data_IF_051934698768
#
_entry.id   IF_051934698768
#
_cell.length_a   1.000
_cell.length_b   1.000
_cell.length_c   1.000
_cell.angle_alpha   90.00
_cell.angle_beta   90.00
_cell.angle_gamma   90.00
#
_symmetry.space_group_name_H-M   'P 1'
#
loop_
_entity.id
_entity.type
_entity.pdbx_description
1 polymer ?
#
# COMPACT_ATOMS: atom_id res chain seq x y z
N UNK A 1 -0.60 1.73 13.10
CA UNK A 1 -1.34 2.62 12.76
C UNK A 1 -3.13 2.24 12.61
N UNK A 2 -3.92 3.02 12.96
CA UNK A 2 -5.18 3.00 12.76
C UNK A 2 -5.62 3.15 11.97
N UNK A 3 -6.10 2.16 10.83
CA UNK A 3 -6.51 2.22 9.47
C UNK A 3 -7.31 3.19 9.45
N UNK A 4 -8.52 3.83 10.46
CA UNK A 4 -10.02 4.34 10.75
C UNK A 4 -9.63 5.89 10.16
N UNK A 5 -8.23 6.18 9.94
CA UNK A 5 -7.67 7.81 9.69
C UNK A 5 -7.27 8.53 11.00
N UNK A 6 -7.93 9.11 11.21
CA UNK A 6 -7.30 9.69 12.79
C UNK A 6 -7.44 9.43 14.43
N UNK A 7 -6.90 9.04 15.40
CA UNK A 7 -6.90 9.14 16.49
C UNK A 7 -7.39 11.15 16.66
N UNK A 8 -8.70 10.95 16.94
CA UNK A 8 -9.01 12.45 17.26
C UNK A 8 -8.57 13.22 18.51
N UNK A 9 -7.29 13.43 18.75
CA UNK A 9 -7.07 14.05 19.70
C UNK A 9 -8.16 15.19 19.88
N UNK A 10 -9.06 15.28 21.35
CA UNK A 10 -9.24 15.87 21.65
C UNK A 10 -9.27 17.19 21.60
N UNK A 11 -10.05 18.03 20.75
CA UNK A 11 -9.18 19.66 20.56
C UNK A 11 -10.38 20.00 19.31
N UNK A 12 -10.29 21.62 19.28
CA UNK A 12 -10.91 21.83 18.25
C UNK A 12 -9.72 21.61 16.83
N UNK A 13 -10.91 21.59 15.71
CA UNK A 13 -9.78 21.57 14.65
C UNK A 13 -9.91 22.70 14.25
N UNK A 14 -8.42 23.48 13.27
CA UNK A 14 -8.85 24.70 12.83
C UNK A 14 -9.81 24.93 11.75
N UNK A 15 -10.32 25.32 11.94
CA UNK A 15 -11.93 26.17 11.17
C UNK A 15 -10.86 26.85 9.71
N UNK A 16 -9.71 27.57 10.05
CA UNK A 16 -9.50 27.77 8.92
C UNK A 16 -7.84 27.57 8.95
N UNK A 17 -7.30 27.10 7.77
CA UNK A 17 -5.63 27.07 7.72
C UNK A 17 -5.18 27.74 6.00
N UNK A 18 -3.79 27.61 5.60
CA UNK A 18 -3.21 27.71 4.86
C UNK A 18 -1.96 27.89 4.52
N UNK A 19 -1.30 28.20 3.29
CA UNK A 19 0.10 28.39 3.85
C UNK A 19 0.90 29.02 4.90
N UNK A 20 0.30 30.13 5.02
CA UNK A 20 0.96 30.82 6.27
C UNK A 20 -0.03 31.17 7.68
N UNK A 21 -1.42 30.36 7.57
CA UNK A 21 -1.96 30.49 8.69
C UNK A 21 -2.23 29.19 9.16
N UNK A 22 -2.17 28.53 10.48
CA UNK A 22 -2.75 27.54 10.98
C UNK A 22 -1.51 26.29 10.97
N UNK A 23 -0.33 26.57 10.09
CA UNK A 23 1.29 25.92 9.07
C UNK A 23 1.77 25.65 10.64
N UNK A 24 1.66 25.13 11.58
CA UNK A 24 2.96 24.77 12.88
C UNK A 24 4.55 25.15 12.03
N UNK A 25 4.75 24.21 11.38
CA UNK A 25 6.18 24.35 10.21
C UNK A 25 6.12 23.77 9.16
N UNK A 26 6.82 24.28 8.09
CA UNK A 26 7.04 23.02 6.98
C UNK A 26 8.51 22.91 6.81
N UNK A 27 9.01 21.85 5.72
CA UNK A 27 10.34 21.05 5.75
C UNK A 27 10.56 20.45 4.38
N UNK A 28 10.99 21.04 3.25
CA UNK A 28 11.47 20.45 2.46
C UNK A 28 12.04 19.29 2.27
N UNK A 29 11.89 18.33 1.40
CA UNK A 29 12.09 17.00 1.55
C UNK A 29 13.06 17.01 0.46
N UNK A 30 13.91 15.96 0.51
CA UNK A 30 15.49 15.79 -0.51
C UNK A 30 14.87 15.45 -1.98
N UNK A 31 13.81 14.95 -2.28
CA UNK A 31 12.89 14.47 -3.26
C UNK A 31 11.31 14.45 -3.50
N UNK A 32 10.56 13.90 -4.41
CA UNK A 32 9.38 13.77 -4.79
C UNK A 32 8.87 12.51 -3.83
N UNK A 33 7.47 12.28 -3.22
CA UNK A 33 7.00 11.27 -2.68
C UNK A 33 5.76 11.18 -2.75
N UNK A 34 4.74 10.01 -3.08
CA UNK A 34 3.10 10.10 -2.79
C UNK A 34 3.15 9.61 -1.40
N UNK A 35 3.59 8.68 -0.87
CA UNK A 35 3.22 8.37 0.67
C UNK A 35 2.08 9.36 1.33
N UNK A 36 1.62 8.41 2.36
CA UNK A 36 1.02 9.50 3.18
C UNK A 36 2.25 8.79 4.65
N UNK A 37 2.73 10.48 4.68
CA UNK A 37 3.29 10.24 6.15
C UNK A 37 2.69 9.37 7.79
N UNK A 38 3.55 8.60 8.22
CA UNK A 38 3.18 8.42 9.63
C UNK A 38 3.85 9.27 10.70
N UNK A 39 2.88 8.93 11.62
CA UNK A 39 3.22 10.00 13.32
C UNK A 39 2.82 9.18 13.69
N UNK A 40 3.94 8.88 15.15
CA UNK A 40 4.05 9.05 15.84
C UNK A 40 4.11 9.91 17.50
N UNK A 41 4.60 9.87 18.73
CA UNK A 41 4.66 10.63 19.71
C UNK A 41 5.02 11.61 19.22
N UNK A 42 6.71 11.41 18.86
CA UNK A 42 7.35 12.83 18.61
C UNK A 42 7.94 12.84 17.35
N UNK A 43 7.50 12.17 16.38
CA UNK A 43 8.60 11.77 14.50
C UNK A 43 7.21 11.58 13.47
N UNK A 44 7.78 11.95 12.34
CA UNK A 44 7.13 11.99 11.29
C UNK A 44 7.87 11.10 10.32
N UNK A 45 7.21 9.66 10.08
CA UNK A 45 8.28 9.24 9.05
C UNK A 45 7.69 9.06 7.71
N UNK A 46 7.98 9.38 6.55
CA UNK A 46 7.94 9.34 5.34
C UNK A 46 9.20 9.11 4.63
N UNK A 47 8.41 8.31 2.95
CA UNK A 47 9.40 7.79 2.04
C UNK A 47 9.73 8.82 1.10
N UNK A 48 10.77 9.20 0.19
CA UNK A 48 10.96 10.23 -0.81
C UNK A 48 11.96 9.33 -1.60
N UNK A 49 11.95 9.34 -2.87
CA UNK A 49 12.67 9.70 -4.17
C UNK A 49 13.05 10.66 -4.24
N UNK A 50 14.83 10.84 -5.00
CA UNK A 50 15.76 11.63 -4.93
C UNK A 50 16.30 11.56 -7.01
N UNK A 51 16.29 12.44 -7.38
CA UNK A 51 16.93 12.50 -8.81
C UNK A 51 18.48 12.15 -8.35
N UNK A 52 19.44 11.53 -9.06
CA UNK A 52 20.97 11.66 -9.36
C UNK A 52 21.50 12.95 -9.62
N UNK A 53 22.36 13.45 -8.59
CA UNK A 53 22.69 14.54 -9.19
C UNK A 53 23.77 14.49 -10.84
N UNK A 54 24.21 13.25 -11.08
CA UNK A 54 24.88 13.30 -12.08
C UNK A 54 24.13 12.98 -13.36
N UNK A 55 23.99 13.94 -14.02
CA UNK A 55 23.45 13.91 -15.29
C UNK A 55 23.12 13.07 -16.17
N UNK A 56 24.36 12.10 -15.98
CA UNK A 56 24.45 10.95 -16.84
C UNK A 56 23.89 9.36 -16.64
N UNK A 57 23.65 9.62 -15.01
CA UNK A 57 22.47 8.22 -14.31
C UNK A 57 21.23 9.33 -14.03
N UNK A 58 20.46 8.77 -14.49
CA UNK A 58 19.09 8.74 -15.07
C UNK A 58 18.65 8.35 -13.47
N UNK A 59 19.19 7.62 -12.88
CA UNK A 59 18.68 6.77 -11.34
C UNK A 59 18.67 7.51 -10.08
N UNK A 60 17.58 7.94 -9.70
CA UNK A 60 17.11 8.29 -8.27
C UNK A 60 17.70 7.11 -7.00
N UNK A 61 17.98 7.77 -5.65
CA UNK A 61 17.94 7.46 -4.29
C UNK A 61 16.76 6.89 -4.15
N UNK A 62 16.05 5.89 -3.24
CA UNK A 62 15.18 5.83 -2.54
C UNK A 62 15.34 6.03 -1.00
N UNK A 63 14.31 6.86 -0.22
CA UNK A 63 15.19 7.40 0.63
C UNK A 63 14.33 7.29 1.88
N UNK A 64 14.78 6.92 3.32
CA UNK A 64 13.53 7.04 3.96
C UNK A 64 14.15 7.62 5.27
N UNK A 65 13.00 8.39 5.53
CA UNK A 65 13.12 9.91 6.27
C UNK A 65 12.06 9.86 7.84
N UNK A 66 12.55 10.69 8.55
CA UNK A 66 12.71 10.69 10.09
C UNK A 66 12.69 12.42 10.49
N UNK A 67 11.45 12.97 10.76
CA UNK A 67 11.48 14.36 11.35
C UNK A 67 10.97 14.38 12.66
N UNK A 68 11.28 15.23 13.04
CA UNK A 68 10.80 15.88 14.74
C UNK A 68 9.35 15.87 14.57
N UNK A 69 8.62 15.95 14.97
CA UNK A 69 6.86 16.33 14.89
C UNK A 69 6.57 17.73 15.06
N UNK A 70 7.80 18.40 16.42
CA UNK A 70 7.23 19.45 16.69
C UNK A 70 7.57 20.78 15.82
N UNK A 71 9.03 20.31 15.38
CA UNK A 71 10.00 21.44 14.58
C UNK A 71 9.95 21.35 13.05
N UNK A 72 9.55 20.04 12.24
CA UNK A 72 10.02 19.60 11.39
C UNK A 72 11.77 19.40 10.93
N UNK A 73 12.33 19.39 11.69
CA UNK A 73 13.86 19.08 11.63
C UNK A 73 13.79 17.60 10.96
N UNK A 74 14.55 17.40 10.18
CA UNK A 74 14.87 15.87 9.52
C UNK A 74 15.59 15.16 10.97
N UNK A 75 15.46 14.53 11.49
CA UNK A 75 16.31 13.71 12.40
C UNK A 75 16.91 13.01 12.29
N UNK A 76 17.22 12.13 10.77
CA UNK A 76 17.82 11.30 10.36
C UNK A 76 17.05 10.90 8.63
N UNK A 77 18.30 10.98 7.67
CA UNK A 77 17.89 10.39 6.31
C UNK A 77 18.48 9.10 5.98
N UNK A 78 18.15 7.81 5.53
CA UNK A 78 18.82 6.90 5.05
C UNK A 78 18.37 6.88 3.35
N UNK A 79 19.20 6.34 2.99
CA UNK A 79 19.33 5.66 1.47
C UNK A 79 18.99 4.33 1.98
N UNK A 80 17.71 3.92 1.56
CA UNK A 80 16.95 2.37 1.71
C UNK A 80 17.38 1.56 0.33
N UNK A 81 17.82 2.30 -0.79
CA UNK A 81 17.73 1.49 -2.13
C UNK A 81 18.11 2.70 -3.27
N UNK A 82 18.30 1.84 -4.34
CA UNK A 82 18.80 2.86 -5.87
C UNK A 82 18.25 2.23 -7.00
N UNK A 83 17.93 2.51 -7.56
CA UNK A 83 17.56 2.38 -9.33
C UNK A 83 16.07 2.79 -9.44
N UNK A 84 16.17 4.02 -9.07
CA UNK A 84 14.43 4.82 -9.27
C UNK A 84 14.73 5.57 -10.76
N UNK A 85 14.03 5.25 -11.65
CA UNK A 85 14.16 6.13 -13.05
C UNK A 85 12.56 6.76 -12.87
N UNK A 86 12.71 8.02 -13.56
CA UNK A 86 12.01 8.42 -13.44
C UNK A 86 10.71 8.27 -14.99
N UNK A 87 9.61 7.87 -14.73
CA UNK A 87 8.54 7.30 -15.51
C UNK A 87 9.16 5.77 -16.36
N UNK A 88 10.53 5.69 -15.34
CA UNK A 88 11.37 3.76 -15.75
C UNK A 88 10.66 2.82 -15.68
N UNK A 89 9.43 2.73 -15.52
CA UNK A 89 8.83 1.41 -15.46
C UNK A 89 7.78 0.99 -16.80
N UNK A 90 8.78 1.46 -17.91
CA UNK A 90 8.61 1.42 -19.53
C UNK A 90 7.23 2.46 -19.95
N UNK A 91 6.72 3.46 -18.87
CA UNK A 91 5.90 4.67 -18.74
C UNK A 91 6.76 5.82 -19.08
N UNK A 92 5.97 6.51 -20.08
CA UNK A 92 5.96 8.06 -20.23
C UNK A 92 6.32 8.63 -19.18
N UNK A 93 6.98 9.84 -19.21
CA UNK A 93 7.54 10.88 -17.46
C UNK A 93 6.27 11.21 -17.07
N UNK A 94 5.03 11.08 -17.24
CA UNK A 94 3.63 11.69 -16.72
C UNK A 94 3.38 10.59 -15.45
N UNK A 95 3.94 9.47 -15.67
CA UNK A 95 3.52 8.72 -14.27
C UNK A 95 4.42 9.39 -12.58
N UNK A 96 5.31 9.71 -12.83
CA UNK A 96 6.15 10.39 -11.78
C UNK A 96 5.43 11.47 -11.46
N UNK A 97 4.55 12.03 -12.21
CA UNK A 97 3.73 13.37 -11.42
C UNK A 97 2.68 12.68 -10.17
N UNK A 98 2.06 10.91 -10.75
CA UNK A 98 0.98 10.75 -10.14
C UNK A 98 1.49 9.58 -9.18
N UNK A 99 2.62 8.69 -9.16
CA UNK A 99 2.75 7.82 -8.38
C UNK A 99 4.40 7.47 -8.65
N UNK A 100 4.91 7.08 -7.86
CA UNK A 100 6.84 6.47 -8.04
C UNK A 100 6.99 6.18 -6.75
N UNK A 101 8.40 4.93 -6.73
CA UNK A 101 8.54 4.08 -5.68
C UNK A 101 8.40 4.81 -4.03
N UNK A 102 8.52 5.82 -3.81
CA UNK A 102 8.01 6.13 -2.94
C UNK A 102 6.53 6.33 -2.55
N UNK A 103 5.54 5.48 -3.35
CA UNK A 103 4.38 5.86 -3.23
C UNK A 103 4.01 4.96 -1.78
N UNK A 104 4.20 3.57 -1.55
CA UNK A 104 4.09 2.87 -0.10
C UNK A 104 4.23 3.84 0.93
N UNK A 105 3.03 3.73 1.73
CA UNK A 105 3.37 4.71 3.61
C UNK A 105 4.23 3.13 4.02
N UNK A 106 4.99 4.31 5.01
CA UNK A 106 5.54 3.39 6.11
C UNK A 106 5.02 3.12 7.13
N UNK A 107 5.19 1.91 7.98
CA UNK A 107 4.42 1.53 9.19
C UNK A 107 5.67 1.55 9.93
N UNK A 108 4.88 1.32 11.70
CA UNK A 108 5.94 1.30 12.86
C UNK A 108 4.77 1.02 13.85
N UNK A 109 5.71 0.07 14.31
CA UNK A 109 5.57 -0.58 15.72
C UNK A 109 5.75 0.03 17.42
N UNK A 110 6.33 1.08 16.61
CA UNK A 110 6.70 1.95 18.23
C UNK A 110 7.86 1.65 18.24
N UNK A 111 8.47 0.60 17.98
CA UNK A 111 10.28 -0.05 18.35
C UNK A 111 11.14 0.46 16.78
N UNK A 112 10.74 0.33 15.92
CA UNK A 112 11.33 0.44 14.40
C UNK A 112 10.04 1.20 13.30
N UNK A 113 10.43 1.34 12.30
CA UNK A 113 9.57 1.73 11.04
C UNK A 113 9.85 0.81 9.98
N UNK A 114 9.76 0.67 9.35
CA UNK A 114 9.37 -0.36 8.24
C UNK A 114 9.27 0.36 6.61
N UNK A 115 9.93 0.47 5.97
CA UNK A 115 9.78 1.16 4.19
C UNK A 115 10.04 0.31 3.56
N UNK A 116 8.53 0.22 2.85
CA UNK A 116 8.49 -0.48 1.50
C UNK A 116 8.63 0.74 0.33
N UNK A 117 9.72 0.01 -0.70
CA UNK A 117 9.24 0.88 -2.00
C UNK A 117 8.65 -0.03 -3.45
N UNK A 118 8.45 0.73 -4.34
CA UNK A 118 8.11 0.13 -5.23
C UNK A 118 8.48 -0.83 -6.36
N UNK A 119 10.19 -0.73 -6.08
CA UNK A 119 10.95 -1.82 -6.94
C UNK A 119 10.88 -2.98 -5.67
N UNK A 120 10.33 -3.15 -4.82
CA UNK A 120 9.75 -4.48 -3.64
C UNK A 120 11.21 -4.16 -2.64
N UNK A 121 12.16 -3.29 -2.53
CA UNK A 121 12.46 -3.14 -1.28
C UNK A 121 12.24 -2.78 0.36
N UNK A 122 12.10 -3.68 1.09
CA UNK A 122 11.57 -3.62 2.29
C UNK A 122 12.54 -3.23 3.30
N UNK A 123 12.92 -2.31 4.00
CA UNK A 123 13.44 -2.43 4.92
C UNK A 123 13.06 -1.55 6.42
N UNK A 124 13.69 -2.50 7.61
CA UNK A 124 13.32 -1.73 8.98
C UNK A 124 14.44 -1.12 9.58
N UNK A 125 14.24 0.02 9.98
CA UNK A 125 14.92 0.85 10.90
C UNK A 125 14.72 0.88 12.59
N UNK A 126 15.28 1.17 13.62
CA UNK A 126 15.01 1.37 14.44
C UNK A 126 14.94 2.70 14.43
N UNK A 127 14.19 3.39 15.59
CA UNK A 127 13.74 4.83 15.72
C UNK A 127 14.99 6.15 15.82
N UNK A 128 15.90 5.44 15.94
CA UNK A 128 17.41 6.34 15.38
C UNK A 128 17.83 6.19 14.45
N UNK A 129 17.62 5.41 13.44
CA UNK A 129 17.65 5.12 12.04
C UNK A 129 18.73 4.21 11.67
N UNK A 130 19.14 3.35 13.27
CA UNK A 130 19.68 2.09 12.38
C UNK A 130 19.14 0.98 11.97
N UNK A 131 19.68 0.15 10.53
CA UNK A 131 19.15 -0.57 10.54
C UNK A 131 19.12 -1.63 10.37
N UNK A 132 18.26 -2.90 11.23
CA UNK A 132 18.02 -3.95 11.51
C UNK A 132 17.31 -4.92 10.87
N UNK A 133 17.22 -4.79 9.42
CA UNK A 133 16.90 -5.65 8.84
C UNK A 133 16.55 -4.73 7.32
N UNK A 134 16.77 -5.82 6.11
CA UNK A 134 16.74 -5.35 4.86
C UNK A 134 16.24 -7.18 4.15
N UNK A 135 15.23 -6.70 2.68
CA UNK A 135 14.64 -7.42 1.75
C UNK A 135 14.56 -7.28 0.37
N UNK A 136 14.17 -8.01 -0.34
CA UNK A 136 13.53 -7.30 -1.75
C UNK A 136 12.59 -8.46 -1.83
N UNK A 137 11.21 -7.99 -2.33
CA UNK A 137 10.24 -9.21 -2.42
C UNK A 137 10.54 -9.36 -3.71
N UNK A 138 10.54 -8.63 -4.72
CA UNK A 138 11.13 -8.91 -6.38
C UNK A 138 12.04 -10.30 -6.61
N UNK A 139 13.12 -9.91 -5.78
CA UNK A 139 14.17 -11.22 -5.85
C UNK A 139 13.86 -12.27 -4.88
N UNK A 140 12.89 -12.22 -3.99
CA UNK A 140 12.56 -13.78 -3.22
C UNK A 140 11.25 -14.26 -3.95
N UNK A 141 10.94 -13.61 -4.84
CA UNK A 141 9.45 -14.31 -5.17
C UNK A 141 8.78 -13.67 -6.61
N UNK A 142 9.68 -12.88 -7.20
CA UNK A 142 9.74 -13.01 -8.98
C UNK A 142 9.84 -11.14 -9.02
N UNK A 143 9.89 -10.94 -10.44
CA UNK A 143 9.62 -9.77 -10.35
C UNK A 143 8.22 -9.08 -10.69
N UNK A 144 7.83 -8.16 -10.35
CA UNK A 144 5.96 -7.56 -10.07
C UNK A 144 5.98 -7.41 -11.73
N UNK A 145 4.43 -7.86 -11.75
CA UNK A 145 3.57 -7.54 -13.23
C UNK A 145 2.58 -6.42 -12.87
N UNK A 146 3.55 -4.92 -13.25
CA UNK A 146 2.73 -4.44 -12.98
C UNK A 146 2.68 -3.52 -13.77
N UNK A 147 1.39 -2.49 -14.63
CA UNK A 147 1.53 -1.53 -15.83
C UNK A 147 2.15 -0.18 -15.35
N UNK A 148 1.82 0.05 -13.43
CA UNK A 148 2.01 1.05 -13.10
C UNK A 148 3.00 0.88 -11.99
N UNK A 149 3.29 1.73 -11.11
CA UNK A 149 4.53 1.52 -9.93
C UNK A 149 3.82 0.96 -8.75
N UNK A 150 4.19 0.03 -8.30
CA UNK A 150 3.40 -0.61 -7.06
C UNK A 150 3.79 -0.08 -5.82
N UNK A 151 2.34 0.37 -5.31
CA UNK A 151 2.00 1.75 -4.32
C UNK A 151 1.26 0.80 -2.85
N UNK A 152 1.06 -0.40 -3.12
CA UNK A 152 0.19 -1.03 -1.75
C UNK A 152 0.98 -0.51 -0.23
N UNK A 153 0.69 -0.49 0.25
CA UNK A 153 1.35 -0.25 1.43
C UNK A 153 1.53 -1.21 2.46
N UNK A 154 2.83 -1.59 3.10
CA UNK A 154 2.58 -2.88 4.80
C UNK A 154 1.61 -2.40 5.41
N UNK A 155 1.05 -3.27 6.10
CA UNK A 155 0.00 -3.53 7.16
C UNK A 155 0.78 -4.35 8.75
N UNK A 156 0.84 -3.44 9.61
CA UNK A 156 1.21 -3.68 10.97
C UNK A 156 -0.42 -3.75 11.57
N UNK A 157 -0.32 -5.67 12.06
CA UNK A 157 -1.33 -5.72 12.75
C UNK A 157 -0.85 -6.92 13.53
N UNK A 158 -0.85 -7.04 15.01
CA UNK A 158 -1.10 -7.79 16.01
C UNK A 158 0.23 -8.45 15.83
N UNK A 159 1.56 -7.83 15.84
CA UNK A 159 2.86 -7.84 15.82
C UNK A 159 3.60 -8.93 14.40
N UNK A 160 2.23 -8.69 13.14
CA UNK A 160 2.84 -9.04 11.95
C UNK A 160 2.60 -8.07 11.07
N UNK A 161 3.89 -8.16 9.90
CA UNK A 161 3.97 -7.28 9.04
C UNK A 161 3.03 -8.04 7.63
N UNK A 162 1.68 -7.22 7.22
CA UNK A 162 1.03 -8.14 6.17
C UNK A 162 1.14 -7.17 4.43
N UNK A 163 1.17 -7.47 3.45
CA UNK A 163 1.48 -6.95 2.25
C UNK A 163 0.79 -7.84 1.22
N UNK A 164 -0.03 -7.18 0.27
CA UNK A 164 -0.40 -7.90 -0.53
C UNK A 164 0.08 -7.64 -1.80
N UNK A 165 0.36 -8.39 -2.76
CA UNK A 165 1.33 -8.44 -4.46
C UNK A 165 -0.12 -8.69 -5.27
N UNK A 166 -1.01 -7.76 -5.46
CA UNK A 166 -2.36 -8.41 -6.60
C UNK A 166 -2.10 -7.73 -7.67
N UNK A 167 -1.43 -8.79 -8.73
CA UNK A 167 -0.28 -8.14 -9.97
C UNK A 167 -1.36 -8.86 -11.08
N UNK A 168 -0.88 -8.76 -12.07
CA UNK A 168 -1.20 -9.48 -13.58
C UNK A 168 -0.60 -10.44 -13.53
N UNK A 169 -0.72 -11.43 -14.27
CA UNK A 169 -0.73 -12.85 -14.73
C UNK A 169 0.46 -13.19 -16.01
N UNK A 170 0.55 -11.71 -16.86
CA UNK A 170 1.15 -11.51 -18.09
C UNK A 170 2.30 -10.47 -17.43
N UNK A 171 3.50 -10.31 -18.43
CA UNK A 171 4.22 -10.12 -18.99
C UNK A 171 3.84 -8.60 -18.85
N UNK A 172 4.56 -7.48 -18.28
CA UNK A 172 4.10 -5.75 -18.33
C UNK A 172 5.17 -5.13 -18.63
N UNK A 173 5.79 -4.78 -19.45
CA UNK A 173 6.90 -3.65 -20.27
C UNK A 173 7.99 -4.29 -20.42
N UNK A 174 8.24 -5.98 -20.35
CA UNK A 174 9.67 -6.67 -20.40
C UNK A 174 9.41 -6.91 -18.75
N UNK A 175 8.87 -6.78 -18.09
CA UNK A 175 8.95 -7.56 -16.54
C UNK A 175 8.18 -8.30 -16.06
N UNK A 176 8.08 -9.03 -15.27
CA UNK A 176 7.33 -10.32 -14.97
C UNK A 176 7.41 -11.43 -15.53
N UNK A 177 6.70 -12.08 -15.20
CA UNK A 177 6.89 -13.52 -15.89
C UNK A 177 4.86 -14.05 -15.80
N UNK A 178 4.87 -14.89 -16.92
CA UNK A 178 3.63 -15.66 -17.20
C UNK A 178 3.06 -16.73 -16.04
N UNK A 179 1.48 -16.42 -15.89
CA UNK A 179 1.35 -16.71 -14.83
C UNK A 179 1.58 -16.33 -13.40
N UNK A 180 1.84 -15.18 -13.81
CA UNK A 180 2.38 -14.38 -11.97
C UNK A 180 1.37 -14.37 -10.85
N UNK A 181 1.33 -15.51 -10.12
CA UNK A 181 0.34 -14.94 -9.00
C UNK A 181 0.37 -13.91 -8.25
N UNK A 182 -0.82 -13.62 -7.98
CA UNK A 182 -1.65 -12.51 -7.12
C UNK A 182 -1.07 -13.16 -5.35
N UNK A 183 -0.62 -12.57 -4.43
CA UNK A 183 -0.68 -13.01 -3.30
C UNK A 183 -0.64 -12.73 -2.10
N UNK A 184 -0.77 -12.78 -1.22
CA UNK A 184 -0.61 -12.12 0.30
C UNK A 184 0.11 -12.57 0.92
N UNK A 185 1.28 -11.87 1.68
CA UNK A 185 2.34 -12.02 2.34
C UNK A 185 2.47 -11.84 3.77
N UNK A 186 2.72 -12.78 5.04
CA UNK A 186 2.42 -12.04 6.01
C UNK A 186 4.25 -12.33 6.68
N UNK A 187 4.93 -11.11 7.39
CA UNK A 187 6.03 -11.36 7.95
C UNK A 187 6.52 -11.25 9.09
N UNK A 188 7.38 -11.60 9.93
CA UNK A 188 7.71 -11.21 11.12
C UNK A 188 8.25 -9.54 10.91
N UNK A 189 7.77 -8.71 11.99
CA UNK A 189 8.35 -7.57 11.84
C UNK A 189 9.70 -7.07 12.27
N UNK A 190 10.41 -8.34 13.22
CA UNK A 190 11.31 -7.98 13.66
C UNK A 190 12.58 -8.24 13.17
N UNK A 191 12.38 -8.99 12.21
CA UNK A 191 13.38 -9.36 11.19
C UNK A 191 13.16 -9.83 9.73
N UNK A 192 11.68 -9.35 9.18
CA UNK A 192 11.45 -9.40 8.24
C UNK A 192 11.38 -10.96 7.48
N UNK A 193 11.36 -12.09 8.12
CA UNK A 193 11.24 -13.55 7.89
C UNK A 193 9.50 -13.89 7.42
N UNK A 194 9.60 -14.60 6.28
CA UNK A 194 8.11 -14.76 5.90
C UNK A 194 7.94 -15.77 6.86
N UNK A 195 6.53 -15.34 7.59
CA UNK A 195 5.65 -16.19 8.42
C UNK A 195 4.57 -17.64 7.27
N UNK A 196 3.91 -16.34 6.41
CA UNK A 196 3.15 -17.04 5.48
C UNK A 196 3.42 -16.53 3.49
N UNK A 197 2.89 -17.23 2.90
CA UNK A 197 2.74 -16.17 1.57
C UNK A 197 1.21 -17.64 1.06
N UNK A 198 0.34 -16.63 0.96
CA UNK A 198 -0.85 -17.46 -0.07
C UNK A 198 -0.98 -16.87 -1.26
N UNK A 199 -1.51 -17.55 -2.06
CA UNK A 199 -2.11 -17.03 -3.27
C UNK A 199 -3.64 -16.95 -2.92
N UNK A 200 -3.70 -15.65 -3.51
CA UNK A 200 -4.59 -14.79 -3.97
C UNK A 200 -5.39 -14.89 -5.58
N UNK A 201 -6.40 -15.96 -5.64
CA UNK A 201 -6.61 -16.51 -6.98
C UNK A 201 -8.23 -15.70 -7.26
N UNK A 202 -8.02 -15.24 -8.06
CA UNK A 202 -9.31 -14.20 -9.01
C UNK A 202 -9.19 -14.34 -10.83
N UNK A 203 -10.70 -14.46 -10.80
CA UNK A 203 -11.10 -14.48 -12.04
C UNK A 203 -11.17 -13.18 -13.06
N UNK A 204 -10.64 -12.36 -12.67
CA UNK A 204 -10.38 -11.08 -13.38
C UNK A 204 -9.42 -11.25 -14.34
N UNK A 205 -9.14 -10.63 -15.47
CA UNK A 205 -8.05 -10.46 -16.35
C UNK A 205 -7.11 -9.16 -16.32
N UNK A 206 -5.67 -9.57 -16.89
CA UNK A 206 -5.43 -8.05 -17.36
C UNK A 206 -4.54 -6.98 -16.35
N UNK A 207 -5.06 -6.07 -17.01
CA UNK A 207 -5.03 -4.82 -15.22
C UNK A 207 -6.25 -5.06 -14.20
N UNK A 208 -7.41 -5.74 -15.18
CA UNK A 208 -8.17 -5.86 -13.63
C UNK A 208 -7.65 -6.58 -12.47
N UNK A 209 -6.54 -7.38 -12.96
CA UNK A 209 -6.04 -8.29 -11.42
C UNK A 209 -5.33 -7.31 -10.35
N UNK A 210 -4.30 -6.22 -11.04
CA UNK A 210 -3.65 -5.10 -10.46
C UNK A 210 -4.65 -4.62 -9.35
N UNK A 211 -4.50 -4.50 -8.23
CA UNK A 211 -4.43 -3.44 -7.11
C UNK A 211 -3.53 -3.04 -6.35
N UNK A 212 -3.57 -1.89 -5.66
CA UNK A 212 -2.96 -1.16 -4.92
C UNK A 212 -3.14 -0.34 -3.91
N UNK A 213 -4.38 -1.04 -3.48
CA UNK A 213 -5.28 -1.12 -2.17
C UNK A 213 -4.05 -2.24 -1.02
N UNK A 214 -4.76 -1.06 0.32
CA UNK A 214 -3.80 -2.10 1.70
C UNK A 214 -4.73 -2.60 2.20
N UNK A 215 -4.25 -3.63 2.78
CA UNK A 215 -4.96 -4.60 3.54
C UNK A 215 -5.50 -4.12 4.59
N UNK A 216 -6.86 -4.12 5.07
CA UNK A 216 -7.26 -3.66 6.30
C UNK A 216 -7.88 -4.18 6.95
N UNK A 217 -7.22 -4.50 8.05
CA UNK A 217 -7.42 -5.15 9.74
C UNK A 217 -8.84 -4.94 10.01
N UNK A 218 -9.70 -5.81 10.58
CA UNK A 218 -11.16 -5.39 10.39
C UNK A 218 -11.78 -6.89 11.76
N UNK A 219 -12.08 -6.71 12.69
CA UNK A 219 -12.77 -8.06 13.35
C UNK A 219 -12.26 -9.05 13.65
N UNK A 220 -11.04 -9.32 13.49
CA UNK A 220 -10.11 -10.30 13.64
C UNK A 220 -9.58 -10.83 11.89
N UNK A 221 -9.97 -10.27 11.07
CA UNK A 221 -9.79 -10.78 9.34
C UNK A 221 -8.79 -9.28 9.40
N UNK A 222 -8.53 -10.06 7.57
CA UNK A 222 -7.82 -8.99 6.63
C UNK A 222 -8.57 -9.03 5.52
N UNK A 223 -9.04 -7.69 5.88
CA UNK A 223 -9.78 -7.26 4.21
C UNK A 223 -9.07 -6.89 3.20
N UNK A 224 -9.34 -7.83 2.19
CA UNK A 224 -8.54 -7.35 0.16
C UNK A 224 -8.92 -7.19 -0.26
N UNK A 225 -9.03 -6.30 -1.06
CA UNK A 225 -10.05 -5.56 -2.33
C UNK A 225 -8.97 -5.37 -3.47
N UNK A 226 -9.67 -6.07 -4.78
CA UNK A 226 -8.63 -6.40 -5.83
C UNK A 226 -9.09 -7.42 -7.02
N UNK A 227 -8.55 -7.61 -7.89
CA UNK A 227 -9.25 -8.40 -8.85
C UNK A 227 -10.40 -8.65 -9.17
N UNK A 228 -11.24 -7.86 -8.71
CA UNK A 228 -13.02 -7.87 -9.04
C UNK A 228 -13.30 -8.03 -7.94
N UNK A 229 -12.70 -8.64 -7.13
CA UNK A 229 -13.64 -9.44 -5.59
C UNK A 229 -12.76 -8.77 -4.37
N UNK A 230 -14.15 -8.90 -2.84
CA UNK A 230 -13.39 -8.03 -1.95
C UNK A 230 -13.04 -9.48 -1.39
N UNK A 231 -12.44 -9.69 -0.43
CA UNK A 231 -11.79 -10.70 0.26
C UNK A 231 -11.60 -10.75 1.66
N UNK A 232 -11.90 -11.65 2.82
CA UNK A 232 -11.59 -11.43 4.15
C UNK A 232 -10.42 -12.75 4.57
N UNK A 233 -9.26 -12.80 5.26
CA UNK A 233 -9.00 -13.72 5.21
C UNK A 233 -8.27 -14.24 6.75
N UNK A 234 -7.93 -15.03 7.42
CA UNK A 234 -7.12 -15.30 8.46
C UNK A 234 -5.98 -14.84 8.93
N UNK A 235 -5.99 -14.06 9.73
CA UNK A 235 -4.29 -13.48 10.05
C UNK A 235 -3.26 -14.52 10.13
N UNK A 236 -3.99 -15.42 11.22
CA UNK A 236 -2.98 -16.47 11.24
C UNK A 236 -2.26 -17.20 10.04
N UNK A 237 -3.31 -17.75 8.76
CA UNK A 237 -2.78 -18.56 8.15
C UNK A 237 -2.55 -17.86 6.65
N UNK A 238 -3.17 -16.68 6.51
CA UNK A 238 -3.82 -16.37 5.12
C UNK A 238 -4.66 -17.16 4.54
N UNK A 239 -5.40 -17.91 4.87
CA UNK A 239 -6.34 -18.64 4.39
C UNK A 239 -7.70 -17.75 4.34
N UNK A 240 -8.21 -17.84 3.35
CA UNK A 240 -9.60 -17.16 2.65
C UNK A 240 -10.72 -17.73 3.44
N UNK A 241 -11.48 -16.60 4.28
CA UNK A 241 -12.61 -17.25 5.06
C UNK A 241 -13.63 -16.99 3.80
N UNK A 242 -14.04 -15.60 2.83
CA UNK A 242 -14.86 -15.13 2.28
C UNK A 242 -14.43 -14.37 1.57
N UNK A 243 -15.24 -14.77 0.16
CA UNK A 243 -14.75 -13.72 -0.50
C UNK A 243 -16.18 -12.75 -1.25
N UNK A 244 -16.77 -11.53 -1.29
CA UNK A 244 -17.25 -10.80 -1.83
C UNK A 244 -17.54 -10.41 -3.28
N UNK A 245 -18.10 -10.69 -4.59
CA UNK A 245 -17.91 -10.08 -6.32
C UNK A 245 -19.19 -10.26 -6.74
N UNK A 246 -19.37 -9.56 -7.88
CA UNK A 246 -17.97 -8.75 -8.05
C UNK A 246 -18.29 -7.71 -8.86
N UNK A 247 -17.91 -6.44 -9.16
CA UNK A 247 -18.49 -5.64 -9.21
C UNK A 247 -18.38 -5.00 -10.96
N UNK A 248 -17.15 -6.42 -11.32
CA UNK A 248 -17.43 -6.62 -13.17
C UNK A 248 -17.98 -7.98 -13.66
N UNK A 249 -19.06 -8.07 -13.60
CA UNK A 249 -19.97 -9.20 -13.78
C UNK A 249 -19.43 -9.66 -15.69
N UNK A 250 -19.17 -11.43 -14.53
CA UNK A 250 -18.35 -12.02 -16.01
C UNK A 250 -16.91 -11.53 -16.59
N UNK A 251 -16.19 -10.67 -15.61
CA UNK A 251 -14.88 -10.36 -15.37
C UNK A 251 -14.81 -9.43 -17.23
N UNK A 252 -15.81 -9.35 -17.88
CA UNK A 252 -15.81 -8.25 -18.75
C UNK A 252 -14.44 -7.33 -19.26
N UNK A 253 -14.74 -6.18 -18.34
CA UNK A 253 -13.88 -5.56 -18.19
C UNK A 253 -12.30 -6.05 -18.02
N UNK A 254 -11.19 -5.87 -19.09
CA UNK A 254 -9.83 -6.23 -18.47
C UNK A 254 -9.08 -5.16 -17.78
N UNK A 255 -9.34 -4.01 -17.70
CA UNK A 255 -8.72 -2.59 -17.49
C UNK A 255 -9.24 -1.84 -16.09
N UNK A 256 -10.05 -2.63 -15.22
CA UNK A 256 -10.56 -2.04 -14.02
C UNK A 256 -9.66 -2.70 -13.09
N UNK A 257 -8.64 -1.82 -13.10
CA UNK A 257 -7.79 -1.96 -11.72
C UNK A 257 -8.24 -1.53 -10.17
N UNK A 258 -8.13 -1.81 -9.35
CA UNK A 258 -8.71 -1.07 -8.41
C UNK A 258 -7.22 -0.31 -7.35
N UNK A 259 -7.78 1.05 -6.87
CA UNK A 259 -6.62 1.87 -6.42
C UNK A 259 -7.00 2.04 -4.81
N UNK A 260 -8.75 2.35 -4.54
CA UNK A 260 -8.82 2.92 -3.13
C UNK A 260 -8.45 1.17 -2.38
N UNK A 261 -8.31 1.64 -0.78
CA UNK A 261 -8.61 0.30 -0.14
C UNK A 261 -9.85 0.35 0.25
N UNK A 262 -10.45 -1.13 0.71
CA UNK A 262 -11.40 -1.05 1.47
C UNK A 262 -11.92 0.05 2.24
N UNK A 263 -12.89 0.59 3.03
CA UNK A 263 -12.88 1.07 4.57
C UNK A 263 -13.83 0.44 5.40
N UNK A 264 -13.74 0.36 6.05
CA UNK A 264 -14.29 -0.09 7.50
C UNK A 264 -15.17 0.90 8.12
N UNK A 265 -16.25 1.06 8.72
CA UNK A 265 -17.42 1.73 9.31
C UNK A 265 -18.75 1.39 9.70
N UNK A 266 -19.05 1.77 10.41
CA UNK A 266 -21.01 1.78 10.71
C UNK A 266 -21.55 0.38 10.87
N UNK A 267 -20.24 -0.86 10.97
CA UNK A 267 -21.14 -2.45 10.83
C UNK A 267 -20.92 -2.60 8.94
N UNK A 268 -20.22 -1.71 8.91
CA UNK A 268 -20.01 -2.08 7.01
C UNK A 268 -18.79 -2.18 6.74
N UNK A 269 -18.53 -2.84 4.97
CA UNK A 269 -17.35 -2.77 4.38
C UNK A 269 -17.67 -2.21 3.35
N UNK A 270 -17.00 -0.92 2.77
CA UNK A 270 -17.06 -0.17 1.84
C UNK A 270 -15.93 -0.06 0.96
N UNK A 271 -16.71 -1.00 -0.55
CA UNK A 271 -15.69 -1.01 -1.39
C UNK A 271 -16.31 -0.05 -2.99
N UNK A 272 -14.99 0.61 -2.93
CA UNK A 272 -15.12 1.93 -4.38
C UNK A 272 -14.58 1.10 -5.82
N UNK A 273 -15.87 0.52 -6.15
CA UNK A 273 -15.56 -0.29 -7.63
C UNK A 273 -14.77 1.08 -8.67
N UNK A 274 -14.22 0.56 -10.16
CA UNK A 274 -13.00 1.35 -10.85
C UNK A 274 -14.13 2.32 -11.50
N UNK A 275 -13.54 3.03 -12.04
CA UNK A 275 -14.01 3.52 -13.43
C UNK A 275 -15.60 4.21 -13.16
N UNK A 276 -15.60 5.01 -12.30
CA UNK A 276 -16.98 5.46 -11.64
C UNK A 276 -18.18 4.33 -11.85
N UNK A 277 -17.76 3.11 -11.15
CA UNK A 277 -18.71 2.28 -11.06
C UNK A 277 -18.97 2.60 -9.41
N UNK A 278 -20.02 1.96 -9.05
CA UNK A 278 -20.42 1.98 -7.48
C UNK A 278 -19.75 2.16 -6.41
N UNK A 279 -19.30 2.46 -5.59
CA UNK A 279 -19.62 2.35 -3.54
C UNK A 279 -20.54 1.14 -3.29
N UNK A 280 -19.63 0.15 -3.39
CA UNK A 280 -20.66 -1.37 -2.75
C UNK A 280 -20.26 -0.86 -0.93
N UNK A 281 -21.46 -0.88 -0.36
CA UNK A 281 -21.62 -1.39 1.13
C UNK A 281 -22.02 -3.15 1.37
N UNK A 282 -20.87 -3.45 1.89
CA UNK A 282 -20.84 -4.87 2.25
C UNK A 282 -21.06 -5.45 3.60
N UNK A 283 -21.71 -6.02 3.83
CA UNK A 283 -22.45 -6.65 5.28
C UNK A 283 -21.00 -7.14 6.39
N UNK A 284 -20.81 -7.17 7.35
CA UNK A 284 -19.60 -7.71 8.02
C UNK A 284 -20.00 -9.24 8.74
N UNK A 285 -19.60 -9.78 8.50
CA UNK A 285 -19.68 -11.54 9.12
C UNK A 285 -20.07 -12.34 8.55
N UNK A 286 -19.39 -11.97 7.17
CA UNK A 286 -19.38 -13.00 5.75
C UNK A 286 -18.75 -13.90 6.38
N UNK A 287 -19.24 -15.34 5.51
CA UNK A 287 -18.33 -16.47 5.52
C UNK A 287 -18.96 -17.32 4.04
N UNK A 288 -18.03 -18.26 3.59
CA UNK A 288 -17.88 -18.23 2.33
C UNK A 288 -18.15 -17.65 0.73
N UNK A 289 -18.65 -18.18 -0.04
CA UNK A 289 -18.35 -16.93 -1.35
C UNK A 289 -19.78 -16.36 -1.65
N UNK A 290 -20.23 -15.22 -1.94
CA UNK A 290 -21.03 -14.40 -2.41
C UNK A 290 -20.92 -13.57 -3.48
N UNK A 291 -21.90 -12.98 -4.30
CA UNK A 291 -22.01 -12.15 -5.78
C UNK A 291 -23.32 -11.85 -5.49
N UNK A 292 -23.29 -10.45 -6.64
CA UNK A 292 -24.17 -9.84 -6.71
C UNK A 292 -24.93 -9.30 -5.30
N UNK A 293 -26.21 -9.18 -5.21
CA UNK A 293 -26.63 -9.01 -4.09
C UNK A 293 -26.42 -9.47 -2.65
N UNK A 294 -25.96 -10.68 -3.13
CA UNK A 294 -25.52 -11.49 -1.52
C UNK A 294 -24.84 -10.98 -0.67
N UNK A 295 -24.79 -10.65 0.43
CA UNK A 295 -23.97 -10.05 1.58
C UNK A 295 -23.91 -8.45 1.10
N UNK A 296 -24.91 -7.83 0.51
CA UNK A 296 -24.67 -6.44 -0.16
C UNK A 296 -25.99 -5.73 0.84
N UNK A 297 -25.14 -5.14 1.49
CA UNK A 297 -25.98 -4.03 2.38
C UNK A 297 -26.68 -2.83 1.43
N UNK A 298 -26.07 -1.95 0.70
CA UNK A 298 -26.29 -0.90 -0.22
C UNK A 298 -25.54 -0.39 -0.96
N UNK A 299 -25.78 -0.07 -2.41
CA UNK A 299 -24.84 0.55 -3.39
C UNK A 299 -25.44 2.27 -3.63
N UNK A 300 -24.11 2.76 -3.85
CA UNK A 300 -24.35 4.66 -3.97
C UNK A 300 -23.24 4.26 -5.55
N UNK A 301 -23.89 5.45 -5.97
CA UNK A 301 -23.40 6.35 -7.72
C UNK A 301 -23.01 7.36 -6.57
#
# INVERSE_FOLDING_TARGET
PNYNGSQGQEGALPEKFGPDEGVRWKCSLPGSSAATPIIDSSRVFLSSVTMSSDADEKQGDLVALCLDRFTGKILWQRKAGSGYLPGGDGFSHQLDSKSNYASPSPVTDGERVIFFFGNGDLVAYSLKGEEEWRRNVQRDFGDFCFQWTFSSSPTLHRNRLYLPVLQRDEPVHARGKPNAESFLLCMDPKNGKTLWKKTRASSARKESLESFGTIIPHEGQLLVAGGDVLTGHDPKTGNELWRWGTWNPGHKQEWWRLVPSPVVGGGRMLVCAPKKAPVYAIETGLSGTHSGEDGLASVSY
#
